data_IF_639038936883
#
_entry.id   IF_639038936883
#
_cell.length_a   1.000
_cell.length_b   1.000
_cell.length_c   1.000
_cell.angle_alpha   90.00
_cell.angle_beta   90.00
_cell.angle_gamma   90.00
#
_symmetry.space_group_name_H-M   'P 1'
#
loop_
_entity.id
_entity.type
_entity.pdbx_description
1 polymer ?
#
# COMPACT_ATOMS: atom_id res chain seq x y z
N UNK A 1 12.69 17.99 -23.01
CA UNK A 1 11.54 16.49 -22.91
C UNK A 1 11.20 16.91 -20.98
N UNK A 2 10.36 16.78 -20.86
CA UNK A 2 10.34 16.83 -19.38
C UNK A 2 9.81 16.02 -18.35
N UNK A 3 10.48 15.56 -17.69
CA UNK A 3 9.81 13.89 -17.35
C UNK A 3 8.65 14.55 -16.28
N UNK A 4 7.86 13.77 -16.96
CA UNK A 4 6.12 13.81 -15.60
C UNK A 4 6.08 12.81 -14.82
N UNK A 5 6.50 13.63 -13.47
CA UNK A 5 6.59 13.31 -12.28
C UNK A 5 4.98 12.98 -12.15
N UNK A 6 4.45 11.67 -11.76
CA UNK A 6 3.17 11.05 -11.34
C UNK A 6 3.54 10.83 -9.88
N UNK A 7 2.69 11.26 -9.06
CA UNK A 7 2.30 11.48 -7.55
C UNK A 7 1.29 10.90 -7.02
N UNK A 8 1.00 9.22 -6.85
CA UNK A 8 -0.06 8.61 -6.53
C UNK A 8 0.31 8.36 -5.47
N UNK A 9 -0.93 8.50 -3.92
CA UNK A 9 -0.87 8.08 -3.18
C UNK A 9 -2.32 7.05 -2.74
N UNK A 10 -1.82 6.29 -1.69
CA UNK A 10 -2.68 5.23 -1.07
C UNK A 10 -2.66 5.22 0.03
N UNK A 11 -3.67 5.55 1.03
CA UNK A 11 -3.57 5.51 2.38
C UNK A 11 -4.07 3.83 3.12
N UNK A 12 -3.66 3.51 4.08
CA UNK A 12 -4.23 2.18 4.54
C UNK A 12 -5.05 2.54 5.78
N UNK A 13 -6.04 3.07 6.10
CA UNK A 13 -7.08 2.90 7.28
C UNK A 13 -7.14 1.26 8.26
N UNK A 14 -6.47 0.97 9.02
CA UNK A 14 -7.46 -0.20 9.59
C UNK A 14 -9.09 0.50 10.27
N UNK A 15 -9.77 -0.52 10.51
CA UNK A 15 -10.90 -0.43 10.78
C UNK A 15 -11.49 -1.51 11.75
N UNK A 16 -10.95 -1.86 13.21
CA UNK A 16 -11.22 -2.91 14.42
C UNK A 16 -9.63 -3.02 14.85
N UNK A 17 -9.56 -3.59 16.24
CA UNK A 17 -8.51 -3.52 17.01
C UNK A 17 -7.67 -4.01 16.56
N UNK A 18 -6.27 -3.23 15.49
CA UNK A 18 -5.26 -4.04 15.87
C UNK A 18 -4.68 -4.15 17.17
N UNK A 19 -4.04 -5.06 17.33
CA UNK A 19 -3.06 -5.16 18.72
C UNK A 19 -2.92 -4.34 19.34
N UNK A 20 -2.81 -4.05 20.34
CA UNK A 20 -1.84 -2.63 21.10
C UNK A 20 -0.14 -3.06 20.36
N UNK A 21 0.27 -4.19 20.46
CA UNK A 21 1.38 -4.53 20.43
C UNK A 21 1.61 -4.19 18.51
N UNK A 22 0.98 -3.78 17.68
CA UNK A 22 1.00 -3.92 16.30
C UNK A 22 0.93 -2.26 16.42
N UNK A 23 0.39 -1.35 17.45
CA UNK A 23 0.11 -0.13 17.27
C UNK A 23 1.66 0.61 17.85
N UNK A 24 1.83 0.17 19.24
CA UNK A 24 3.04 0.48 19.89
C UNK A 24 4.11 0.28 19.04
N UNK A 25 4.68 -0.67 18.23
CA UNK A 25 5.92 -0.54 16.92
C UNK A 25 5.47 0.32 16.19
N UNK A 26 4.24 0.19 15.56
CA UNK A 26 4.11 1.41 14.75
C UNK A 26 4.01 3.09 15.16
N UNK A 27 4.18 3.32 15.99
CA UNK A 27 4.42 4.24 16.87
C UNK A 27 6.16 4.78 16.98
N UNK A 28 6.72 3.59 16.88
CA UNK A 28 8.23 3.79 16.87
C UNK A 28 9.25 4.45 15.58
N UNK A 29 8.44 4.30 14.95
CA UNK A 29 8.84 4.52 13.15
C UNK A 29 8.68 6.27 12.95
N UNK A 30 8.46 7.13 13.74
CA UNK A 30 8.27 8.49 13.78
C UNK A 30 7.55 9.21 12.41
N UNK A 31 7.27 8.69 11.73
CA UNK A 31 6.64 9.34 10.67
C UNK A 31 7.85 9.04 9.12
N UNK A 32 8.16 8.07 9.54
CA UNK A 32 9.52 7.46 8.24
C UNK A 32 8.60 7.02 7.03
N UNK A 33 9.67 8.02 5.51
CA UNK A 33 8.78 7.97 4.33
C UNK A 33 10.20 7.33 3.57
N UNK A 34 9.47 6.16 3.32
CA UNK A 34 10.30 4.97 2.39
C UNK A 34 9.84 5.42 0.66
N UNK A 35 10.91 5.77 0.09
CA UNK A 35 10.92 5.71 -1.37
C UNK A 35 11.64 4.99 -2.38
N UNK A 36 11.32 4.17 -2.75
CA UNK A 36 11.68 3.35 -4.33
C UNK A 36 11.36 4.04 -5.68
N UNK A 37 12.56 3.61 -6.07
CA UNK A 37 13.09 4.07 -7.18
C UNK A 37 13.47 3.36 -7.65
N UNK A 38 12.66 3.15 -9.27
CA UNK A 38 12.60 1.99 -10.34
C UNK A 38 13.25 2.71 -11.74
N UNK A 39 14.22 2.81 -12.08
CA UNK A 39 14.43 3.10 -13.97
C UNK A 39 13.38 2.77 -14.67
N UNK A 40 12.65 1.48 -14.34
CA UNK A 40 11.71 0.78 -15.56
C UNK A 40 10.69 1.28 -15.07
N UNK A 41 9.86 2.05 -14.07
CA UNK A 41 8.61 2.80 -13.67
C UNK A 41 8.25 3.86 -14.88
N UNK A 42 9.15 4.08 -15.87
CA UNK A 42 8.88 5.08 -16.75
C UNK A 42 8.87 4.03 -18.40
N UNK A 43 9.92 3.07 -18.60
CA UNK A 43 9.99 2.79 -19.55
C UNK A 43 9.12 1.60 -20.22
N UNK A 44 9.18 0.69 -18.91
CA UNK A 44 8.02 -0.25 -18.41
C UNK A 44 6.37 -0.34 -18.40
N UNK A 45 6.38 0.83 -17.80
CA UNK A 45 4.96 1.26 -17.11
C UNK A 45 3.73 2.13 -17.78
N UNK A 46 4.00 1.31 -19.18
CA UNK A 46 2.92 0.78 -19.97
C UNK A 46 2.40 -0.32 -19.30
N UNK A 47 1.43 -0.19 -18.23
CA UNK A 47 0.39 -0.79 -17.98
C UNK A 47 1.09 -2.08 -16.46
N UNK A 48 1.51 -1.88 -15.78
CA UNK A 48 0.35 -2.24 -14.36
C UNK A 48 1.15 -3.66 -14.80
N UNK A 49 2.45 -4.15 -14.63
CA UNK A 49 2.95 -5.53 -14.23
C UNK A 49 2.37 -5.44 -12.70
N UNK A 50 2.17 -6.40 -12.55
CA UNK A 50 1.35 -6.07 -10.74
C UNK A 50 3.06 -6.79 -9.83
N UNK A 51 3.65 -8.19 -10.67
CA UNK A 51 4.98 -8.66 -10.25
C UNK A 51 5.87 -7.28 -9.52
N UNK A 52 5.94 -6.85 -10.47
CA UNK A 52 6.79 -5.55 -10.12
C UNK A 52 6.34 -4.62 -9.08
N UNK A 53 5.17 -4.20 -9.04
CA UNK A 53 4.17 -3.27 -8.41
C UNK A 53 4.36 -4.12 -7.01
N UNK A 54 4.56 -5.40 -6.59
CA UNK A 54 4.33 -5.84 -5.67
C UNK A 54 5.90 -6.33 -4.67
N UNK A 55 6.62 -6.23 -5.71
CA UNK A 55 8.23 -6.00 -5.63
C UNK A 55 8.37 -4.89 -4.58
N UNK A 56 8.25 -3.98 -5.46
CA UNK A 56 8.54 -2.55 -4.74
C UNK A 56 7.84 -2.33 -3.54
N UNK A 57 5.92 -2.90 -3.32
CA UNK A 57 5.67 -2.82 -2.00
C UNK A 57 5.87 -2.96 -0.46
N UNK A 58 6.96 -4.11 -1.14
CA UNK A 58 7.69 -5.64 -0.20
C UNK A 58 9.05 -4.30 -0.24
N UNK A 59 9.77 -4.05 -1.00
CA UNK A 59 11.13 -3.28 -0.70
C UNK A 59 11.05 -1.95 0.28
N UNK A 60 9.54 -1.20 0.18
CA UNK A 60 9.59 -0.21 0.81
C UNK A 60 8.96 -0.48 2.50
N UNK A 61 8.44 -1.46 2.68
CA UNK A 61 7.93 -1.74 3.76
C UNK A 61 9.02 -2.77 4.59
N UNK A 62 9.98 -3.54 4.26
CA UNK A 62 10.69 -3.86 4.85
C UNK A 62 11.78 -3.07 5.00
N UNK A 63 12.26 -1.88 4.07
CA UNK A 63 12.89 -0.91 4.88
C UNK A 63 12.65 -0.08 5.73
N UNK A 64 11.03 -0.06 5.78
CA UNK A 64 9.95 0.80 7.12
C UNK A 64 10.45 0.40 8.39
N UNK A 65 10.48 -1.26 7.99
CA UNK A 65 9.88 -1.97 9.26
C UNK A 65 11.44 -2.75 9.95
N UNK A 66 12.34 -3.28 8.75
CA UNK A 66 13.24 -3.69 9.59
C UNK A 66 12.76 -4.99 9.19
N UNK A 67 11.85 -5.97 8.56
CA UNK A 67 11.37 -7.51 8.82
C UNK A 67 11.77 -7.46 6.80
N UNK A 68 11.01 -8.69 7.12
CA UNK A 68 11.16 -9.06 5.71
C UNK A 68 9.77 -10.13 5.54
N UNK A 69 9.61 -10.06 3.98
CA UNK A 69 8.41 -10.95 3.75
C UNK A 69 7.20 -10.61 4.47
N UNK A 70 6.70 -11.95 5.28
CA UNK A 70 5.27 -11.18 5.23
C UNK A 70 5.05 -10.95 6.82
N UNK A 71 6.38 -10.63 7.21
CA UNK A 71 6.51 -10.55 8.80
C UNK A 71 6.42 -8.74 8.94
N UNK A 72 6.92 -8.10 7.81
CA UNK A 72 7.17 -6.33 7.31
C UNK A 72 5.25 -6.35 7.33
N UNK A 73 4.50 -7.38 6.96
CA UNK A 73 2.75 -6.59 7.11
C UNK A 73 2.17 -7.13 8.50
N UNK A 74 2.81 -8.00 8.74
CA UNK A 74 2.39 -8.65 10.23
C UNK A 74 3.11 -7.84 11.57
N UNK A 75 4.10 -6.84 11.03
CA UNK A 75 4.28 -5.42 11.48
C UNK A 75 3.21 -4.77 11.85
N UNK A 76 2.31 -4.44 11.38
CA UNK A 76 1.29 -3.37 11.40
C UNK A 76 -0.25 -4.15 11.58
N UNK A 77 -0.14 -5.56 10.55
CA UNK A 77 -1.99 -6.14 10.63
C UNK A 77 -1.79 -7.19 10.75
N UNK A 78 -2.81 -8.17 11.48
CA UNK A 78 -3.08 -9.23 11.32
C UNK A 78 -4.24 -10.05 10.86
N UNK A 79 -4.17 -11.00 11.24
CA UNK A 79 -5.27 -12.17 10.37
C UNK A 79 -6.83 -12.27 10.78
N UNK A 80 -6.85 -11.27 11.99
CA UNK A 80 -8.08 -10.46 12.41
C UNK A 80 -8.62 -9.14 11.96
N UNK A 81 -7.34 -8.67 11.84
CA UNK A 81 -7.96 -7.29 10.91
C UNK A 81 -8.79 -7.08 9.81
N UNK A 82 -9.75 -6.00 9.81
CA UNK A 82 -10.42 -5.65 8.65
C UNK A 82 -9.91 -4.49 7.83
N UNK A 83 -9.21 -4.13 7.08
CA UNK A 83 -8.45 -3.21 6.27
C UNK A 83 -8.97 -2.05 5.38
N UNK A 84 -8.97 -1.21 5.29
CA UNK A 84 -9.71 -0.80 4.19
C UNK A 84 -8.15 -0.04 3.59
N UNK A 85 -8.10 -0.06 2.08
CA UNK A 85 -7.54 0.54 1.63
C UNK A 85 -8.10 1.55 0.40
N UNK A 86 -7.33 2.95 1.30
CA UNK A 86 -7.51 4.20 0.56
C UNK A 86 -7.37 4.52 -0.29
N UNK A 87 -7.86 4.41 -1.58
CA UNK A 87 -7.36 4.76 -2.68
C UNK A 87 -7.90 6.47 -3.06
N UNK A 88 -7.49 6.72 -3.96
CA UNK A 88 -8.01 8.60 -4.82
C UNK A 88 -8.39 8.20 -6.04
N UNK A 89 -9.64 8.60 -6.65
CA UNK A 89 -10.00 8.08 -7.71
C UNK A 89 -10.27 9.67 -8.80
N UNK A 90 -10.21 10.49 -7.79
CA UNK A 90 -10.77 11.72 -8.47
C UNK A 90 -9.07 11.93 -9.18
N UNK A 91 -9.50 13.19 -9.94
CA UNK A 91 -8.79 14.54 -10.80
C UNK A 91 -7.49 14.39 -11.93
N UNK A 92 -7.94 12.75 -12.38
CA UNK A 92 -7.52 12.30 -13.43
C UNK A 92 -6.43 11.55 -13.31
N UNK A 93 -5.56 11.07 -14.66
CA UNK A 93 -4.72 10.13 -14.41
C UNK A 93 -3.49 10.37 -13.90
N UNK A 94 -2.94 11.93 -13.33
CA UNK A 94 -1.71 12.13 -12.50
C UNK A 94 -1.82 12.18 -11.47
N UNK A 95 -3.08 12.16 -10.57
CA UNK A 95 -3.25 11.93 -9.36
C UNK A 95 -3.94 11.34 -8.61
N UNK A 96 -4.78 10.23 -9.72
CA UNK A 96 -5.98 9.24 -9.35
C UNK A 96 -4.39 7.77 -8.94
N UNK A 97 -4.80 7.35 -8.35
CA UNK A 97 -4.32 5.68 -7.61
C UNK A 97 -4.86 4.72 -8.83
N UNK A 98 -3.50 4.31 -9.08
CA UNK A 98 -3.47 3.43 -10.16
C UNK A 98 -3.76 2.20 -9.60
N UNK A 99 -5.50 1.69 -10.06
CA UNK A 99 -6.15 0.29 -10.27
C UNK A 99 -5.14 -0.78 -9.31
N UNK A 100 -3.79 -1.19 -10.58
CA UNK A 100 -3.26 -2.30 -10.30
C UNK A 100 -2.20 -1.88 -8.96
N UNK A 101 -2.27 -0.81 -8.46
CA UNK A 101 -1.72 -0.56 -7.11
C UNK A 101 -2.52 -1.11 -5.69
N UNK A 102 -3.50 -0.95 -5.94
CA UNK A 102 -4.78 -1.22 -5.08
C UNK A 102 -4.98 -2.80 -5.08
N UNK A 103 -5.25 -3.39 -6.33
CA UNK A 103 -5.02 -4.71 -6.30
C UNK A 103 -3.74 -5.95 -5.48
N UNK A 104 -2.59 -5.24 -6.22
CA UNK A 104 -1.43 -5.41 -5.75
C UNK A 104 -1.12 -5.10 -4.12
N UNK A 105 -1.99 -4.48 -3.12
CA UNK A 105 -1.61 -3.99 -1.88
C UNK A 105 -2.60 -5.24 -1.42
N UNK A 106 -4.03 -5.73 -1.91
CA UNK A 106 -5.04 -6.30 -1.31
C UNK A 106 -4.51 -7.82 -1.45
N UNK A 107 -3.49 -8.56 -2.33
CA UNK A 107 -2.69 -9.77 -2.69
C UNK A 107 -1.20 -9.55 -1.72
N UNK A 108 -0.72 -9.00 -1.36
CA UNK A 108 0.22 -8.56 -0.04
C UNK A 108 -0.19 -8.63 1.16
N UNK A 109 -1.33 -8.17 1.32
CA UNK A 109 -2.38 -8.13 2.44
C UNK A 109 -2.66 -9.71 2.94
N UNK A 110 -3.12 -10.50 2.01
CA UNK A 110 -4.12 -11.64 1.71
C UNK A 110 -2.30 -12.71 1.72
N UNK A 111 -1.54 -12.48 1.29
CA UNK A 111 -0.38 -13.22 1.32
C UNK A 111 0.37 -13.68 2.95
N UNK A 112 -0.11 -12.24 3.46
CA UNK A 112 0.33 -12.08 5.02
C UNK A 112 -0.59 -12.64 6.06
N UNK A 113 -1.78 -13.13 5.46
CA UNK A 113 -2.79 -14.40 6.31
C UNK A 113 -3.97 -13.06 6.28
N UNK A 114 -3.92 -11.85 6.26
CA UNK A 114 -5.47 -11.27 6.13
C UNK A 114 -6.51 -12.23 5.16
N UNK A 115 -7.89 -12.41 5.45
CA UNK A 115 -8.42 -12.91 4.41
C UNK A 115 -9.29 -12.12 3.55
N UNK A 116 -9.21 -12.12 2.32
CA UNK A 116 -9.68 -11.10 1.45
C UNK A 116 -10.83 -10.87 1.44
N UNK A 117 -12.44 -11.48 2.35
CA UNK A 117 -13.10 -10.79 2.94
C UNK A 117 -13.15 -9.47 3.83
N UNK A 118 -11.87 -9.48 4.92
CA UNK A 118 -11.82 -8.91 5.18
C UNK A 118 -11.11 -7.15 4.53
N UNK A 119 -10.22 -7.23 3.21
CA UNK A 119 -9.86 -6.39 2.86
C UNK A 119 -10.61 -6.46 2.03
N UNK A 120 -10.89 -4.17 1.83
CA UNK A 120 -11.98 -3.36 1.63
C UNK A 120 -11.52 -2.37 0.87
N UNK A 121 -11.36 -2.27 -0.95
CA UNK A 121 -10.92 -0.99 -1.08
C UNK A 121 -11.73 -0.02 -1.62
N UNK A 122 -11.56 0.97 -1.33
CA UNK A 122 -12.57 2.21 -0.70
C UNK A 122 -11.59 3.50 -1.37
N UNK A 123 -12.94 4.18 -2.12
CA UNK A 123 -12.67 5.63 -2.03
C UNK A 123 -13.79 6.32 -1.84
N UNK A 124 -13.66 8.06 -1.79
CA UNK A 124 -14.94 9.01 -0.90
C UNK A 124 -16.08 8.75 -2.16
N UNK A 125 -16.98 8.93 -1.63
CA UNK A 125 -18.48 9.32 -2.46
C UNK A 125 -18.05 10.78 -3.05
N UNK A 126 -18.52 11.46 -4.02
CA UNK A 126 -18.81 12.66 -4.52
C UNK A 126 -19.60 13.23 -3.38
N UNK A 127 -20.55 13.18 -2.74
CA UNK A 127 -21.98 13.40 -1.82
C UNK A 127 -20.93 13.82 -0.55
N UNK A 128 -20.65 15.00 -0.47
CA UNK A 128 -20.42 15.91 1.28
C UNK A 128 -21.63 16.18 1.48
#
# INVERSE_FOLDING_TARGET
MGGVLAWAGASLLAGASSSRAAQDRSAELRGRVCRVRDRMLGERAGHGDPGLIRAWIRRALEELTGEHGREAWRFFFGPDDRIAIKVNSMGGSQIAARPELATALAWELMDAGVPGRQIIIWDRTTRE
#
